data_IF_649538884761
#
_entry.id   IF_649538884761
#
_cell.length_a   1.000
_cell.length_b   1.000
_cell.length_c   1.000
_cell.angle_alpha   90.00
_cell.angle_beta   90.00
_cell.angle_gamma   90.00
#
_symmetry.space_group_name_H-M   'P 1'
#
loop_
_entity.id
_entity.type
_entity.pdbx_description
1 polymer ?
#
# COMPACT_ATOMS: atom_id res chain seq x y z
N UNK A 1 7.22 13.99 12.94
CA UNK A 1 8.03 14.51 11.39
C UNK A 1 6.89 15.03 10.11
N UNK A 2 5.82 13.73 9.84
CA UNK A 2 4.79 13.73 8.92
C UNK A 2 3.59 14.78 9.18
N UNK A 3 3.48 14.99 10.61
CA UNK A 3 2.15 15.84 11.20
C UNK A 3 2.54 17.27 10.90
N UNK A 4 3.71 17.93 10.25
CA UNK A 4 4.57 19.33 10.59
C UNK A 4 5.15 19.53 9.38
N UNK A 5 4.37 19.48 8.27
CA UNK A 5 5.06 19.34 7.10
C UNK A 5 4.41 20.82 6.63
N UNK A 6 5.09 22.00 6.56
CA UNK A 6 4.34 23.48 6.06
C UNK A 6 3.75 23.89 4.97
N UNK A 7 3.50 22.72 4.56
CA UNK A 7 2.71 22.64 2.76
C UNK A 7 1.49 22.17 3.12
N UNK A 8 0.95 22.16 4.21
CA UNK A 8 -0.50 21.39 4.20
C UNK A 8 -1.72 22.54 4.54
N UNK A 9 -2.97 22.71 4.00
CA UNK A 9 -3.72 23.48 4.57
C UNK A 9 -4.78 23.05 5.54
N UNK A 10 -4.82 23.98 7.06
CA UNK A 10 -5.25 23.22 8.23
C UNK A 10 -6.46 22.29 8.37
N UNK A 11 -7.24 22.49 7.35
CA UNK A 11 -8.79 22.16 7.52
C UNK A 11 -8.38 20.66 7.31
N UNK A 12 -7.21 19.87 6.79
CA UNK A 12 -7.27 18.10 5.97
C UNK A 12 -6.98 17.45 7.32
N UNK A 13 -6.25 17.79 8.51
CA UNK A 13 -5.36 17.60 9.78
C UNK A 13 -6.52 16.01 10.00
N UNK A 14 -7.22 16.14 10.18
CA UNK A 14 -8.00 14.99 10.94
C UNK A 14 -8.77 14.31 9.99
N UNK A 15 -9.00 14.14 8.49
CA UNK A 15 -8.88 13.48 7.87
C UNK A 15 -7.78 12.55 7.29
N UNK A 16 -6.46 13.19 7.13
CA UNK A 16 -5.18 12.69 7.61
C UNK A 16 -4.58 11.75 8.35
N UNK A 17 -5.09 12.35 9.79
CA UNK A 17 -4.76 11.43 10.75
C UNK A 17 -5.44 9.83 11.08
N UNK A 18 -6.85 9.92 10.54
CA UNK A 18 -7.52 8.84 10.51
C UNK A 18 -7.17 8.59 9.43
N UNK A 19 -7.11 8.58 7.97
CA UNK A 19 -6.66 7.78 7.22
C UNK A 19 -4.98 7.21 7.43
N UNK A 20 -4.34 7.93 8.44
CA UNK A 20 -3.33 7.17 8.56
C UNK A 20 -3.34 6.06 9.24
N UNK A 21 -4.37 6.08 10.50
CA UNK A 21 -5.19 5.42 11.51
C UNK A 21 -5.48 3.61 10.60
N UNK A 22 -6.71 4.23 9.80
CA UNK A 22 -7.38 3.22 8.94
C UNK A 22 -6.46 2.24 8.69
N UNK A 23 -5.05 3.32 7.62
CA UNK A 23 -3.84 2.31 7.02
C UNK A 23 -3.35 1.58 8.29
N UNK A 24 -3.11 1.84 9.24
CA UNK A 24 -2.49 0.88 9.64
C UNK A 24 -3.24 -0.59 10.52
N UNK A 25 -4.72 0.18 10.64
CA UNK A 25 -5.58 -0.96 10.94
C UNK A 25 -5.42 -2.27 9.70
N UNK A 26 -5.36 -1.91 8.90
CA UNK A 26 -5.89 -2.53 7.41
C UNK A 26 -4.21 -3.04 7.03
N UNK A 27 -3.03 -2.66 7.30
CA UNK A 27 -1.87 -3.34 7.11
C UNK A 27 -2.03 -4.58 8.38
N UNK A 28 -2.60 -4.22 9.69
CA UNK A 28 -2.00 -5.61 10.53
C UNK A 28 -3.18 -6.41 10.32
N UNK A 29 -4.23 -6.29 9.64
CA UNK A 29 -5.27 -7.00 9.44
C UNK A 29 -5.21 -7.77 8.09
N UNK A 30 -4.32 -7.41 7.26
CA UNK A 30 -3.95 -8.15 6.33
C UNK A 30 -2.48 -8.64 6.83
N UNK A 31 -1.81 -8.42 7.64
CA UNK A 31 -1.04 -9.67 7.96
C UNK A 31 -1.22 -10.75 8.76
N UNK A 32 -2.35 -10.42 9.59
CA UNK A 32 -3.30 -11.18 10.05
C UNK A 32 -3.62 -12.37 9.49
N UNK A 33 -5.04 -12.22 8.31
CA UNK A 33 -4.68 -12.61 7.35
C UNK A 33 -3.78 -13.84 6.52
N UNK A 34 -2.73 -12.88 5.75
CA UNK A 34 -1.72 -13.72 4.91
C UNK A 34 -1.28 -14.85 5.68
N UNK A 35 -1.02 -14.55 7.39
CA UNK A 35 -0.60 -15.59 8.53
C UNK A 35 -1.95 -16.83 8.23
N UNK A 36 -2.95 -16.29 8.48
CA UNK A 36 -4.09 -17.54 8.69
C UNK A 36 -4.06 -18.20 7.24
N UNK A 37 -3.95 -17.57 5.80
CA UNK A 37 -3.88 -17.87 4.70
C UNK A 37 -2.47 -19.42 4.59
N UNK A 38 -1.11 -18.73 5.49
CA UNK A 38 -0.06 -20.02 5.29
C UNK A 38 0.02 -20.92 6.57
N UNK A 39 -1.33 -20.84 7.38
CA UNK A 39 -1.88 -21.58 8.39
C UNK A 39 -2.62 -22.65 7.64
N UNK A 40 -3.27 -22.09 6.65
CA UNK A 40 -4.76 -23.01 6.70
C UNK A 40 -4.66 -23.71 4.89
N UNK A 41 -4.05 -24.57 4.72
CA UNK A 41 -4.43 -25.01 3.63
C UNK A 41 -5.46 -24.97 2.97
N UNK A 42 -5.97 -25.17 1.80
CA UNK A 42 -7.52 -25.17 0.45
C UNK A 42 -7.50 -26.57 0.85
N UNK A 43 -7.19 -27.39 1.23
CA UNK A 43 -7.25 -28.75 1.28
C UNK A 43 -7.73 -29.58 2.51
N UNK A 44 -6.85 -28.78 3.45
CA UNK A 44 -7.58 -29.31 4.97
C UNK A 44 -8.75 -28.16 5.42
N UNK A 45 -8.80 -27.38 5.14
CA UNK A 45 -9.37 -25.94 5.67
C UNK A 45 -10.37 -24.88 4.61
N UNK A 46 -11.21 -25.81 3.27
CA UNK A 46 -11.44 -24.85 2.32
C UNK A 46 -12.39 -23.76 2.52
N UNK A 47 -13.15 -23.52 4.12
CA UNK A 47 -13.75 -22.08 4.37
C UNK A 47 -13.24 -21.33 4.83
N UNK A 48 -12.06 -22.00 5.79
CA UNK A 48 -10.67 -21.24 6.26
C UNK A 48 -9.88 -20.21 5.71
N UNK A 49 -9.76 -21.29 4.24
CA UNK A 49 -9.12 -20.50 3.39
C UNK A 49 -9.38 -19.20 2.73
N UNK A 50 -10.58 -19.72 2.10
CA UNK A 50 -11.84 -19.11 1.55
C UNK A 50 -12.09 -17.41 1.97
N UNK A 51 -11.86 -17.35 3.26
CA UNK A 51 -12.58 -16.49 4.15
C UNK A 51 -11.07 -15.58 4.82
N UNK A 52 -9.97 -16.23 4.39
CA UNK A 52 -8.78 -15.86 4.45
C UNK A 52 -8.07 -14.90 3.63
N UNK A 53 -8.43 -15.68 2.24
CA UNK A 53 -8.22 -15.10 1.11
C UNK A 53 -8.69 -13.93 0.58
N UNK A 54 -10.14 -13.58 1.09
CA UNK A 54 -10.57 -12.55 0.64
C UNK A 54 -10.76 -11.60 1.78
N UNK A 55 -10.45 -12.18 3.43
CA UNK A 55 -9.98 -10.84 4.06
C UNK A 55 -8.67 -10.39 3.93
N UNK A 56 -8.00 -11.24 3.33
CA UNK A 56 -6.33 -10.56 2.83
C UNK A 56 -6.67 -9.63 1.68
N UNK A 57 -7.14 -10.50 0.47
CA UNK A 57 -7.40 -9.24 -0.56
C UNK A 57 -8.33 -7.97 -0.42
N UNK A 58 -8.84 -8.19 0.60
CA UNK A 58 -9.57 -6.75 0.46
C UNK A 58 -9.25 -5.88 1.44
N UNK A 59 -8.87 -6.52 2.67
CA UNK A 59 -7.68 -5.43 3.13
C UNK A 59 -6.77 -4.78 3.03
N UNK A 60 -5.76 -5.28 1.98
CA UNK A 60 -4.82 -5.32 0.87
C UNK A 60 -4.88 -4.18 0.02
N UNK A 61 -6.03 -4.46 -0.63
CA UNK A 61 -6.70 -3.82 -1.76
C UNK A 61 -7.39 -2.13 -1.53
N UNK A 62 -7.69 -2.49 -0.22
CA UNK A 62 -8.08 -1.04 0.26
C UNK A 62 -7.39 -0.62 1.13
N UNK A 63 -5.94 -0.83 1.48
CA UNK A 63 -4.43 -0.26 2.09
C UNK A 63 -3.79 0.38 1.79
N UNK A 64 -3.98 -0.30 0.18
CA UNK A 64 -3.37 0.02 -1.40
C UNK A 64 -4.16 1.28 -1.98
N UNK A 65 -5.08 1.67 -1.92
CA UNK A 65 -5.63 2.69 -2.20
C UNK A 65 -5.54 3.89 -1.03
N UNK A 66 -5.79 3.87 0.39
CA UNK A 66 -5.45 4.87 1.00
C UNK A 66 -3.73 4.75 1.20
N UNK A 67 -3.18 4.09 1.15
CA UNK A 67 -1.52 4.59 1.24
C UNK A 67 -1.47 5.41 -0.38
N UNK A 68 -1.80 5.41 -1.42
CA UNK A 68 -1.77 5.87 -2.60
C UNK A 68 -1.94 6.64 -2.32
N UNK A 69 -3.16 7.17 -1.83
CA UNK A 69 -3.78 9.00 -1.58
C UNK A 69 -3.00 9.50 -0.68
N UNK A 70 -2.58 8.48 0.68
CA UNK A 70 -1.66 9.40 1.48
C UNK A 70 -0.35 10.10 1.43
N UNK A 71 0.13 8.64 0.26
CA UNK A 71 1.44 9.57 -0.54
C UNK A 71 1.46 10.65 -1.60
N UNK A 72 -0.28 10.98 -2.11
CA UNK A 72 -0.31 11.95 -3.30
C UNK A 72 -0.57 12.81 -2.03
N UNK A 73 -1.26 13.08 -1.30
CA UNK A 73 -2.04 14.41 -0.66
C UNK A 73 -0.44 14.44 0.64
N UNK A 74 0.43 13.92 1.04
CA UNK A 74 2.33 14.09 1.87
C UNK A 74 2.46 14.96 0.87
N UNK A 75 2.41 15.42 -0.44
CA UNK A 75 3.40 15.91 -1.37
C UNK A 75 4.62 15.04 -1.91
N UNK A 76 4.91 13.84 -1.44
CA UNK A 76 6.13 13.30 -1.59
C UNK A 76 6.15 12.83 -2.97
N UNK A 77 5.08 12.97 -3.76
CA UNK A 77 4.93 13.00 -5.18
C UNK A 77 6.06 14.24 -5.96
N UNK A 78 5.94 15.35 -5.26
CA UNK A 78 6.45 16.35 -5.82
C UNK A 78 7.69 16.72 -5.62
N UNK A 79 8.52 15.93 -4.53
CA UNK A 79 10.05 15.93 -3.78
C UNK A 79 10.58 15.91 -4.84
N UNK A 80 10.53 15.12 -5.88
CA UNK A 80 11.32 13.98 -6.59
C UNK A 80 11.15 13.47 -7.94
N UNK A 81 11.31 13.29 -8.92
CA UNK A 81 11.89 12.10 -10.01
C UNK A 81 10.95 10.70 -9.69
N UNK A 82 11.77 10.28 -8.30
CA UNK A 82 11.94 8.82 -7.93
C UNK A 82 10.45 8.85 -7.20
N UNK A 83 10.48 10.20 -6.46
CA UNK A 83 8.69 10.15 -6.08
C UNK A 83 7.60 10.23 -6.70
N UNK A 84 7.74 11.02 -8.36
CA UNK A 84 6.59 10.34 -9.26
C UNK A 84 6.83 9.16 -9.72
N UNK A 85 7.91 8.61 -10.09
CA UNK A 85 7.76 7.19 -10.43
C UNK A 85 7.31 5.94 -9.36
N UNK A 86 7.56 6.41 -8.07
CA UNK A 86 7.14 5.42 -6.92
C UNK A 86 5.23 5.49 -7.22
N UNK A 87 4.94 6.93 -6.79
CA UNK A 87 3.68 6.87 -7.40
C UNK A 87 3.14 6.04 -8.76
N UNK A 88 3.30 6.14 -9.69
CA UNK A 88 2.85 5.79 -10.99
C UNK A 88 2.70 4.31 -10.68
N UNK A 89 3.56 3.59 -9.84
CA UNK A 89 3.67 1.82 -9.47
C UNK A 89 2.97 1.55 -8.67
N UNK A 90 2.76 2.24 -7.24
CA UNK A 90 1.75 2.43 -6.73
C UNK A 90 0.33 2.09 -7.61
N UNK A 91 -0.39 3.06 -8.36
CA UNK A 91 -1.11 3.32 -9.05
C UNK A 91 -1.36 1.63 -9.73
N UNK A 92 -0.69 1.34 -10.27
CA UNK A 92 -0.40 0.64 -11.51
C UNK A 92 -0.75 -1.10 -10.61
N UNK A 93 0.17 -1.09 -9.38
CA UNK A 93 -0.34 -2.64 -8.74
C UNK A 93 -1.88 -2.19 -8.09
N UNK A 94 -1.81 -1.23 -7.67
CA UNK A 94 -3.25 -1.11 -6.91
C UNK A 94 -4.19 -1.23 -7.70
N UNK A 95 -4.36 -1.12 -9.49
CA UNK A 95 -4.82 -1.04 -10.40
C UNK A 95 -4.79 -2.57 -10.92
N UNK A 96 -3.75 -3.36 -10.94
CA UNK A 96 -3.75 -4.55 -11.28
C UNK A 96 -4.27 -5.45 -10.54
N UNK A 97 -4.16 -5.31 -9.32
CA UNK A 97 -4.41 -6.22 -7.99
C UNK A 97 -6.29 -5.56 -8.20
N UNK A 98 -6.84 -4.64 -8.07
CA UNK A 98 -8.23 -4.69 -8.56
C UNK A 98 -8.48 -5.38 -9.51
N UNK A 99 -8.30 -5.26 -10.84
CA UNK A 99 -8.53 -5.96 -11.84
C UNK A 99 -8.46 -7.77 -11.30
N UNK A 100 -7.61 -8.65 -10.73
CA UNK A 100 -7.11 -9.52 -10.85
C UNK A 100 -8.09 -10.18 -9.82
N UNK A 101 -8.53 -9.30 -8.68
CA UNK A 101 -9.60 -9.77 -7.31
C UNK A 101 -10.68 -9.51 -8.19
N UNK A 102 -11.19 -8.79 -9.06
CA UNK A 102 -12.46 -9.46 -9.89
C UNK A 102 -12.54 -10.15 -11.00
N UNK A 103 -11.87 -10.45 -11.50
CA UNK A 103 -11.20 -11.58 -12.42
C UNK A 103 -11.00 -13.09 -11.44
N UNK A 104 -11.25 -12.94 -10.17
CA UNK A 104 -10.58 -13.91 -9.36
C UNK A 104 -11.88 -14.61 -9.15
N UNK A 105 -12.93 -13.49 -8.73
CA UNK A 105 -14.45 -13.36 -8.24
C UNK A 105 -15.15 -13.93 -9.44
N UNK A 106 -14.93 -13.46 -10.82
CA UNK A 106 -15.18 -13.67 -12.02
C UNK A 106 -15.45 -15.48 -12.26
N UNK A 107 -14.03 -15.84 -12.45
CA UNK A 107 -13.50 -17.00 -12.83
C UNK A 107 -13.88 -17.88 -11.54
N UNK A 108 -14.32 -17.55 -10.36
CA UNK A 108 -14.48 -18.66 -9.18
C UNK A 108 -16.35 -18.74 -9.39
N UNK A 109 -16.89 -18.07 -9.75
CA UNK A 109 -18.15 -18.38 -9.82
C UNK A 109 -18.38 -18.90 -11.37
N UNK A 110 -17.61 -18.62 -12.12
CA UNK A 110 -17.69 -19.72 -13.78
C UNK A 110 -17.21 -20.68 -12.85
N UNK A 111 -15.95 -21.37 -12.56
CA UNK A 111 -15.98 -22.55 -12.12
C UNK A 111 -16.60 -23.72 -11.51
N UNK A 112 -17.84 -22.95 -10.38
CA UNK A 112 -18.80 -23.55 -9.89
C UNK A 112 -20.32 -23.39 -10.76
N UNK A 113 -20.43 -22.58 -11.53
CA UNK A 113 -21.71 -22.99 -12.19
C UNK A 113 -21.36 -23.62 -13.35
N UNK A 114 -20.22 -23.95 -14.51
CA UNK A 114 -20.52 -24.16 -15.63
C UNK A 114 -19.25 -25.73 -15.44
N UNK A 115 -18.55 -25.82 -14.57
CA UNK A 115 -17.38 -27.63 -14.56
C UNK A 115 -16.30 -26.68 -15.48
N UNK A 116 -16.21 -26.03 -16.21
CA UNK A 116 -15.44 -26.00 -17.61
C UNK A 116 -14.07 -26.62 -17.14
N UNK A 117 -13.46 -27.03 -18.17
CA UNK A 117 -11.89 -27.26 -17.59
C UNK A 117 -10.80 -26.56 -17.86
N UNK A 118 -9.99 -25.71 -16.70
CA UNK A 118 -8.71 -25.01 -16.90
C UNK A 118 -9.34 -23.18 -16.04
N UNK A 119 -10.71 -22.98 -16.07
CA UNK A 119 -11.29 -22.31 -15.38
C UNK A 119 -10.79 -22.08 -13.68
N UNK A 120 -10.69 -23.30 -13.15
CA UNK A 120 -9.49 -23.09 -12.34
C UNK A 120 -8.42 -22.64 -11.96
N UNK A 121 -7.53 -23.16 -13.08
CA UNK A 121 -6.17 -22.62 -13.19
C UNK A 121 -6.28 -21.53 -13.41
N UNK A 122 -7.06 -20.82 -13.96
CA UNK A 122 -7.22 -18.92 -14.23
C UNK A 122 -7.82 -18.69 -13.27
N UNK A 123 -8.40 -19.23 -12.34
CA UNK A 123 -8.81 -18.64 -10.65
C UNK A 123 -8.02 -18.61 -10.20
N UNK A 124 -6.72 -19.34 -10.11
CA UNK A 124 -5.44 -19.48 -9.26
C UNK A 124 -4.29 -18.64 -9.47
N UNK A 125 -4.71 -18.15 -11.39
CA UNK A 125 -3.46 -17.29 -11.68
C UNK A 125 -4.06 -16.08 -11.00
N UNK A 126 -5.09 -15.56 -11.53
CA UNK A 126 -5.55 -14.61 -10.57
C UNK A 126 -5.48 -14.17 -8.79
N UNK A 127 -5.59 -15.16 -8.30
CA UNK A 127 -5.29 -15.00 -6.95
C UNK A 127 -3.91 -15.00 -6.86
N UNK A 128 -2.79 -15.68 -7.19
CA UNK A 128 -1.39 -15.19 -7.66
C UNK A 128 -0.80 -13.63 -7.55
N UNK A 129 -1.81 -13.09 -8.94
CA UNK A 129 -1.69 -12.01 -8.68
C UNK A 129 -2.26 -10.65 -8.29
N UNK A 130 -3.20 -11.32 -7.28
CA UNK A 130 -3.04 -10.37 -6.15
C UNK A 130 -2.37 -10.33 -5.46
N UNK A 131 -1.73 -11.23 -4.76
CA UNK A 131 -0.43 -11.71 -3.89
C UNK A 131 1.04 -10.60 -4.38
N UNK A 132 1.16 -11.32 -5.75
CA UNK A 132 2.57 -10.66 -6.55
C UNK A 132 2.16 -9.27 -6.30
N UNK A 133 0.94 -8.59 -6.80
CA UNK A 133 0.74 -7.21 -6.51
C UNK A 133 0.96 -6.23 -5.35
N UNK A 134 0.85 -6.98 -4.28
CA UNK A 134 0.60 -6.94 -3.14
C UNK A 134 1.95 -6.54 -2.37
N UNK A 135 2.78 -7.86 -2.78
CA UNK A 135 4.46 -7.60 -2.51
C UNK A 135 5.38 -6.87 -3.10
N UNK A 136 4.93 -6.54 -4.73
CA UNK A 136 5.46 -5.10 -5.64
C UNK A 136 4.86 -4.22 -5.01
N UNK A 137 4.02 -4.08 -4.24
CA UNK A 137 3.19 -2.40 -3.85
C UNK A 137 4.14 -2.08 -2.39
N UNK A 138 4.64 -3.20 -1.57
CA UNK A 138 5.13 -3.16 -0.36
C UNK A 138 6.78 -2.22 -0.97
N UNK A 139 7.40 -3.30 -1.83
CA UNK A 139 8.58 -3.20 -2.18
C UNK A 139 8.69 -1.69 -2.75
N UNK A 140 7.38 -0.68 -2.75
CA UNK A 140 8.08 0.70 -3.38
C UNK A 140 8.21 2.17 -2.30
N UNK A 141 8.27 1.08 -1.12
CA UNK A 141 9.18 1.35 0.16
C UNK A 141 10.59 1.49 0.09
N UNK A 142 10.69 0.96 -0.47
CA UNK A 142 12.89 0.84 -0.97
C UNK A 142 13.50 2.02 -1.87
N UNK A 143 11.68 2.35 -2.45
CA UNK A 143 12.24 3.77 -3.26
C UNK A 143 11.97 4.92 -2.75
N UNK A 144 10.98 4.85 -2.01
CA UNK A 144 10.60 6.30 -0.86
C UNK A 144 11.54 6.59 0.12
N UNK A 145 12.49 5.86 0.13
CA UNK A 145 13.47 5.60 1.94
C UNK A 145 14.72 5.35 1.07
N UNK A 146 14.93 5.51 -0.52
CA UNK A 146 16.20 5.65 -0.90
C UNK A 146 16.62 7.10 -0.27
N UNK A 147 18.30 7.44 -0.09
CA UNK A 147 18.50 8.34 0.34
C UNK A 147 18.31 9.12 1.81
N UNK A 148 17.72 8.12 2.12
CA UNK A 148 16.68 8.98 3.77
C UNK A 148 17.69 7.92 4.70
N UNK A 149 18.51 8.88 5.60
CA UNK A 149 18.90 8.21 7.05
C UNK A 149 18.46 8.44 8.05
N UNK A 150 18.36 7.70 9.31
CA UNK A 150 17.44 7.80 10.35
C UNK A 150 18.46 8.18 11.15
N UNK A 151 18.97 9.11 12.27
CA UNK A 151 19.90 9.38 12.93
C UNK A 151 19.12 8.95 14.52
N UNK A 152 19.20 8.60 14.81
CA UNK A 152 18.82 8.61 16.54
C UNK A 152 19.95 9.21 17.35
N UNK A 153 19.91 10.80 17.65
CA UNK A 153 20.38 11.13 18.60
C UNK A 153 20.22 11.42 20.40
N UNK A 154 21.04 10.90 21.17
CA UNK A 154 20.74 11.51 22.81
C UNK A 154 20.22 12.98 22.56
N UNK A 155 18.85 13.42 23.05
CA UNK A 155 18.73 14.73 23.12
C UNK A 155 19.95 15.64 23.85
N UNK A 156 20.93 16.21 23.47
CA UNK A 156 21.35 17.47 24.35
C UNK A 156 20.72 18.74 24.22
N UNK A 157 21.20 19.48 25.17
CA UNK A 157 20.71 20.60 25.93
C UNK A 157 20.78 21.72 23.90
N UNK A 158 21.18 21.49 23.36
CA UNK A 158 21.15 22.40 22.26
C UNK A 158 21.35 21.97 20.65
N UNK A 159 20.09 21.46 20.97
CA UNK A 159 19.33 20.54 19.11
C UNK A 159 18.80 21.54 18.26
N UNK A 160 19.83 22.08 17.32
CA UNK A 160 19.64 22.65 15.86
C UNK A 160 18.57 21.53 15.09
N UNK A 161 17.56 21.72 14.78
CA UNK A 161 16.62 20.96 14.37
C UNK A 161 17.50 21.04 12.71
N UNK A 162 17.91 19.79 11.52
CA UNK A 162 18.73 20.24 10.49
C UNK A 162 17.15 19.29 10.20
N UNK A 163 16.31 20.25 8.92
CA UNK A 163 15.20 19.53 8.53
C UNK A 163 15.12 18.51 7.49
N UNK A 164 14.68 17.07 7.40
CA UNK A 164 14.82 16.20 7.04
C UNK A 164 13.83 16.09 4.94
N UNK A 165 14.10 17.45 5.12
CA UNK A 165 13.34 17.66 4.37
C UNK A 165 14.35 18.71 3.54
N UNK A 166 15.03 18.97 2.25
CA UNK A 166 15.22 19.86 1.34
C UNK A 166 14.38 21.17 1.57
N UNK A 167 14.54 21.75 2.01
CA UNK A 167 13.63 23.28 2.22
C UNK A 167 13.62 23.90 0.58
N UNK A 168 12.27 24.51 0.26
CA UNK A 168 11.69 24.91 -1.26
C UNK A 168 12.26 25.70 -0.95
N UNK A 169 13.34 26.41 -1.84
CA UNK A 169 14.16 27.73 -1.58
C UNK A 169 13.16 27.80 -2.97
N UNK A 170 12.73 29.27 -2.24
CA UNK A 170 11.54 29.68 -3.29
C UNK A 170 12.52 31.18 -3.99
N UNK A 171 13.68 31.01 -3.60
CA UNK A 171 14.69 32.62 -3.90
C UNK A 171 15.22 32.27 -5.82
N UNK A 172 15.16 30.46 -5.79
CA UNK A 172 15.64 30.25 -7.24
C UNK A 172 14.73 30.68 -8.26
N UNK A 173 13.71 31.08 -8.44
CA UNK A 173 13.16 31.82 -9.63
C UNK A 173 13.33 33.16 -10.08
N UNK A 174 14.01 34.04 -9.55
CA UNK A 174 14.32 35.54 -9.84
C UNK A 174 15.44 35.66 -10.34
N UNK A 175 15.76 35.10 -11.41
CA UNK A 175 17.39 35.00 -12.03
C UNK A 175 16.93 34.30 -13.44
#
# INVERSE_FOLDING_TARGET
LLLTSPLRPLSDRTWFELSCQIACFLNIAEALFLLLLTTASSIENYVVHKVSFLGFSLCSTIYMLVATTLFQYSGRRRTSSLGEKSFQYKVLMCSISMLSLLLAVYFFERHNTYCEPGIYTLFAIAEYVVVLTNILFHCTLLFDFHGKYFILTSSGPNFHYQPLLPEFNANKRST
#
